data_IF_270296496447
#
_entry.id   IF_270296496447
#
_cell.length_a   1.000
_cell.length_b   1.000
_cell.length_c   1.000
_cell.angle_alpha   90.00
_cell.angle_beta   90.00
_cell.angle_gamma   90.00
#
_symmetry.space_group_name_H-M   'P 1'
#
loop_
_entity.id
_entity.type
_entity.pdbx_description
1 polymer ?
#
# COMPACT_ATOMS: atom_id res chain seq x y z
N UNK A 1 5.79 9.23 -18.52
CA UNK A 1 6.16 10.60 -17.60
C UNK A 1 7.06 10.43 -16.31
N UNK A 2 7.89 11.08 -16.27
CA UNK A 2 9.09 10.81 -15.07
C UNK A 2 8.46 11.93 -14.27
N UNK A 3 7.45 12.34 -13.03
CA UNK A 3 7.12 13.41 -12.19
C UNK A 3 7.71 12.71 -10.53
N UNK A 4 7.38 13.86 -10.06
CA UNK A 4 7.43 13.85 -8.55
C UNK A 4 6.72 13.13 -7.85
N UNK A 5 5.37 12.88 -8.35
CA UNK A 5 3.98 12.36 -7.91
C UNK A 5 4.74 10.66 -8.06
N UNK A 6 5.26 9.97 -9.25
CA UNK A 6 5.87 8.70 -9.24
C UNK A 6 6.29 7.96 -8.02
N UNK A 7 7.15 9.16 -7.33
CA UNK A 7 7.64 8.40 -6.11
C UNK A 7 7.19 9.02 -4.69
N UNK A 8 6.61 9.86 -4.73
CA UNK A 8 5.85 10.00 -3.23
C UNK A 8 4.70 10.39 -3.07
N UNK A 9 3.64 10.01 -4.29
CA UNK A 9 2.48 9.48 -3.93
C UNK A 9 2.22 7.93 -4.03
N UNK A 10 1.65 7.78 -2.63
CA UNK A 10 1.39 6.49 -2.72
C UNK A 10 0.29 5.58 -3.65
N UNK A 11 0.42 5.16 -4.19
CA UNK A 11 0.17 4.35 -5.43
C UNK A 11 -0.87 3.19 -5.36
N UNK A 12 -0.10 2.52 -4.24
CA UNK A 12 -1.14 1.50 -3.70
C UNK A 12 -0.29 0.58 -2.10
N UNK A 13 -1.32 0.08 -1.51
CA UNK A 13 -1.35 -0.23 -0.28
C UNK A 13 -1.01 -2.04 -0.66
N UNK A 14 0.40 -2.62 -0.51
CA UNK A 14 0.34 -3.59 -0.69
C UNK A 14 0.50 -4.97 0.82
N UNK A 15 -0.13 -6.17 0.71
CA UNK A 15 -0.15 -6.77 2.13
C UNK A 15 1.18 -7.48 1.84
N UNK A 16 1.68 -7.57 2.82
CA UNK A 16 2.73 -8.43 3.52
C UNK A 16 1.84 -10.27 3.66
N UNK A 17 3.16 -11.38 3.48
CA UNK A 17 2.71 -12.72 3.82
C UNK A 17 3.06 -12.50 5.81
N UNK A 18 3.38 -11.44 6.29
CA UNK A 18 2.73 -11.84 7.52
C UNK A 18 2.08 -10.46 8.42
N UNK A 19 0.84 -10.31 7.45
CA UNK A 19 -0.41 -9.38 7.39
C UNK A 19 0.00 -8.07 7.98
N UNK A 20 1.53 -7.82 7.78
CA UNK A 20 2.17 -5.94 7.51
C UNK A 20 1.58 -5.81 5.98
N UNK A 21 1.23 -4.20 6.56
CA UNK A 21 1.08 -3.51 4.91
C UNK A 21 2.42 -2.75 4.32
N UNK A 22 2.88 -2.00 3.19
CA UNK A 22 3.51 -1.70 2.79
C UNK A 22 3.16 -0.51 1.81
N UNK A 23 3.12 0.86 1.37
CA UNK A 23 3.02 1.78 1.06
C UNK A 23 4.02 1.70 -0.49
N UNK A 24 3.40 1.51 -1.54
CA UNK A 24 4.03 1.69 -2.51
C UNK A 24 3.56 2.69 -3.44
N UNK A 25 4.91 3.41 -4.33
CA UNK A 25 4.84 4.58 -4.94
C UNK A 25 4.56 3.87 -6.15
N UNK A 26 4.50 4.42 -7.89
CA UNK A 26 4.26 3.66 -8.82
C UNK A 26 5.15 2.69 -10.10
N UNK A 27 6.52 3.35 -9.10
CA UNK A 27 7.73 2.14 -9.17
C UNK A 27 7.48 1.07 -8.39
N UNK A 28 6.40 0.94 -7.80
CA UNK A 28 6.58 -0.32 -6.67
C UNK A 28 7.42 -0.50 -5.72
N UNK A 29 8.03 0.70 -5.17
CA UNK A 29 8.94 1.25 -4.29
C UNK A 29 8.04 1.55 -3.23
N UNK A 30 8.93 1.26 -2.03
CA UNK A 30 8.31 2.26 -0.91
C UNK A 30 8.28 3.15 -1.26
N UNK A 31 6.99 4.43 -0.42
CA UNK A 31 7.19 5.03 -0.71
C UNK A 31 8.28 6.39 -0.03
N UNK A 32 8.68 6.89 -0.91
CA UNK A 32 10.28 7.92 -0.73
C UNK A 32 11.56 7.22 -0.94
N UNK A 33 11.17 5.63 -1.59
CA UNK A 33 12.43 5.34 -2.50
C UNK A 33 12.54 5.56 -3.83
N UNK A 34 13.54 5.61 -3.84
CA UNK A 34 13.59 6.89 -5.85
C UNK A 34 15.41 5.69 -5.82
N UNK A 35 14.85 4.31 -6.26
CA UNK A 35 15.77 3.39 -6.74
C UNK A 35 14.89 3.13 -8.40
N UNK A 36 16.57 2.56 -9.12
CA UNK A 36 15.92 2.28 -10.73
C UNK A 36 15.21 1.39 -10.68
N UNK A 37 14.11 1.42 -12.21
CA UNK A 37 12.83 0.94 -12.40
C UNK A 37 13.44 -0.87 -12.05
N UNK A 38 14.39 -1.30 -12.62
CA UNK A 38 14.93 -2.56 -12.94
C UNK A 38 15.75 -3.41 -11.69
N UNK A 39 15.65 -2.06 -10.50
CA UNK A 39 16.07 -2.79 -9.40
C UNK A 39 15.49 -3.26 -8.58
N UNK A 40 15.72 -4.62 -7.93
CA UNK A 40 14.38 -5.72 -7.14
C UNK A 40 14.92 -4.93 -5.88
N UNK A 41 13.41 -4.63 -5.08
CA UNK A 41 13.80 -4.88 -3.52
C UNK A 41 13.12 -5.98 -2.75
N UNK A 42 13.64 -6.16 -1.97
CA UNK A 42 13.19 -7.04 -0.85
C UNK A 42 12.45 -6.27 0.18
N UNK A 43 11.23 -5.66 0.25
CA UNK A 43 10.36 -5.07 1.20
C UNK A 43 10.91 -5.19 2.84
N UNK A 44 11.12 -6.94 3.31
CA UNK A 44 11.66 -6.79 4.66
C UNK A 44 12.61 -6.66 5.22
N UNK A 45 13.71 -6.48 4.00
CA UNK A 45 14.56 -5.78 4.33
C UNK A 45 15.09 -4.28 4.53
N UNK A 46 14.16 -3.48 4.63
CA UNK A 46 13.49 -2.36 5.25
C UNK A 46 12.35 -1.87 6.25
N UNK A 47 12.88 -1.18 7.15
CA UNK A 47 11.75 -0.58 8.28
C UNK A 47 10.30 -0.18 7.21
N UNK A 48 10.05 -0.65 6.90
CA UNK A 48 9.09 0.28 5.29
C UNK A 48 7.65 -0.37 5.38
N UNK A 49 7.07 -1.68 6.34
CA UNK A 49 5.99 -2.30 6.91
C UNK A 49 5.27 -1.76 7.77
N UNK A 50 3.70 -1.20 7.91
CA UNK A 50 3.47 -1.49 9.48
C UNK A 50 2.07 -2.54 9.12
N UNK A 51 2.09 -2.68 10.43
CA UNK A 51 0.43 -3.13 10.98
C UNK A 51 -0.29 -2.25 11.03
N UNK A 52 -1.52 -2.36 10.26
CA UNK A 52 -3.47 -1.94 10.69
C UNK A 52 -3.93 -2.41 11.37
N UNK A 53 -4.71 -1.87 12.13
CA UNK A 53 -6.14 -2.11 13.06
C UNK A 53 -7.08 -2.15 12.51
N UNK A 54 -8.23 -3.47 12.11
CA UNK A 54 -9.44 -2.84 12.18
C UNK A 54 -9.63 -2.54 10.01
N UNK A 55 -9.17 -2.92 9.41
CA UNK A 55 -9.15 -3.11 7.77
C UNK A 55 -10.20 -3.83 7.55
N UNK A 56 -11.39 -3.17 7.59
CA UNK A 56 -13.03 -3.68 6.98
C UNK A 56 -13.31 -3.48 5.76
N UNK A 57 -13.69 -4.79 4.80
CA UNK A 57 -13.53 -4.80 3.38
C UNK A 57 -14.31 -3.65 3.05
N UNK A 58 -15.09 -2.87 3.75
CA UNK A 58 -15.86 -1.69 3.51
C UNK A 58 -14.88 -0.02 3.64
N UNK A 59 -13.99 -0.64 4.32
CA UNK A 59 -12.98 0.39 3.90
C UNK A 59 -11.98 0.22 2.68
N UNK A 60 -12.21 -0.85 2.70
CA UNK A 60 -10.91 -1.37 1.27
C UNK A 60 -11.67 -0.59 -0.09
N UNK A 61 -13.40 -1.05 -0.19
CA UNK A 61 -13.71 -0.57 -0.65
C UNK A 61 -13.76 1.28 -1.05
N UNK A 62 -13.74 2.15 0.04
CA UNK A 62 -13.78 3.22 0.36
C UNK A 62 -12.33 3.68 -0.34
N UNK A 63 -11.45 2.98 0.24
CA UNK A 63 -10.08 3.62 -0.63
C UNK A 63 -9.81 3.30 -2.05
N UNK A 64 -10.54 2.27 -2.42
CA UNK A 64 -9.88 1.64 -3.51
C UNK A 64 -10.86 2.12 -4.82
N UNK A 65 -12.13 2.96 -4.19
CA UNK A 65 -13.34 3.32 -4.81
C UNK A 65 -14.12 2.25 -6.11
N UNK A 66 -13.34 1.63 -6.25
CA UNK A 66 -14.04 0.32 -7.27
C UNK A 66 -13.72 -0.88 -7.23
N UNK A 67 -14.27 -2.16 -7.17
CA UNK A 67 -13.19 -3.54 -7.23
C UNK A 67 -12.64 -3.79 -7.88
N UNK A 68 -12.24 -2.81 -9.59
CA UNK A 68 -10.38 -3.24 -10.20
C UNK A 68 -9.80 -2.79 -9.36
N UNK A 69 -9.61 -1.95 -8.80
CA UNK A 69 -8.39 -1.42 -8.30
C UNK A 69 -8.25 -2.61 -6.59
N UNK A 70 -8.48 -2.85 -6.11
CA UNK A 70 -8.56 -4.38 -5.40
C UNK A 70 -8.03 -5.83 -6.39
N UNK A 71 -6.97 -6.13 -5.39
CA UNK A 71 -6.47 -7.29 -5.46
C UNK A 71 -6.67 -8.47 -4.49
N UNK A 72 -7.43 -9.58 -4.86
CA UNK A 72 -7.71 -10.99 -4.16
C UNK A 72 -6.39 -12.11 -4.30
N UNK A 73 -6.04 -12.52 -3.54
CA UNK A 73 -5.12 -13.96 -3.39
C UNK A 73 -6.27 -15.06 -3.90
N UNK A 74 -6.13 -16.32 -3.62
CA UNK A 74 -6.97 -17.41 -4.27
C UNK A 74 -7.58 -17.97 -3.53
N UNK A 75 -7.83 -17.82 -2.46
CA UNK A 75 -8.44 -17.39 -1.11
C UNK A 75 -9.42 -16.32 -0.81
N UNK A 76 -9.33 -15.27 -1.70
CA UNK A 76 -10.19 -13.85 -1.46
C UNK A 76 -9.96 -12.85 -0.85
N UNK A 77 -8.74 -13.05 -0.48
CA UNK A 77 -8.45 -12.08 0.67
C UNK A 77 -7.25 -10.95 -0.23
N UNK A 78 -8.06 -9.88 0.52
CA UNK A 78 -7.28 -8.34 -0.32
C UNK A 78 -5.72 -8.57 -0.19
N UNK A 79 -5.13 -8.09 -1.15
CA UNK A 79 -3.55 -8.55 -1.13
C UNK A 79 -3.23 -6.90 -1.55
N UNK A 80 -4.16 -6.31 -2.32
CA UNK A 80 -3.37 -4.79 -2.90
C UNK A 80 -4.60 -4.41 -3.38
N UNK A 81 -4.59 -2.46 -2.93
CA UNK A 81 -5.19 -1.80 -2.55
C UNK A 81 -5.03 -0.56 -3.64
N UNK A 82 -5.59 -0.10 -4.58
CA UNK A 82 -4.78 0.86 -5.50
C UNK A 82 -5.53 2.02 -5.34
N UNK A 83 -4.78 3.50 -5.32
CA UNK A 83 -5.06 4.60 -4.85
C UNK A 83 -5.64 5.10 -6.30
N UNK A 84 -4.74 4.80 -7.57
CA UNK A 84 -5.16 5.07 -8.69
C UNK A 84 -4.53 4.13 -9.62
N UNK A 85 -4.33 4.73 -10.61
CA UNK A 85 -4.33 4.03 -12.00
C UNK A 85 -4.11 4.63 -13.12
N UNK A 86 -2.96 4.08 -14.45
CA UNK A 86 -3.00 4.80 -15.76
C UNK A 86 -3.96 6.05 -16.17
N UNK A 87 -5.84 5.09 -16.02
CA UNK A 87 -6.91 6.29 -16.40
C UNK A 87 -7.01 7.15 -15.45
N UNK A 88 -6.70 7.10 -14.27
CA UNK A 88 -6.91 7.97 -13.00
C UNK A 88 -5.81 8.50 -12.12
N UNK A 89 -4.34 8.42 -13.00
CA UNK A 89 -3.49 9.67 -12.49
C UNK A 89 -3.79 10.74 -11.75
N UNK A 90 -3.41 11.16 -10.35
CA UNK A 90 -3.56 12.72 -10.28
C UNK A 90 -3.11 13.56 -10.65
N UNK A 91 -2.18 13.13 -11.44
CA UNK A 91 -1.15 14.57 -12.41
C UNK A 91 -2.16 14.52 -13.96
N UNK A 92 -2.94 14.20 -14.28
CA UNK A 92 -4.19 14.06 -15.60
C UNK A 92 -4.98 15.25 -15.78
N UNK A 93 -5.32 15.31 -14.46
CA UNK A 93 -6.33 16.42 -14.18
C UNK A 93 -6.65 16.87 -13.17
N UNK A 94 -7.47 17.61 -12.66
CA UNK A 94 -8.33 17.97 -11.55
C UNK A 94 -9.14 17.24 -10.65
N UNK A 95 -9.74 17.00 -11.47
CA UNK A 95 -10.73 15.79 -11.05
C UNK A 95 -9.83 14.49 -10.47
N UNK A 96 -9.21 13.76 -11.59
CA UNK A 96 -8.37 13.01 -10.60
C UNK A 96 -7.35 13.31 -9.47
N UNK A 97 -7.09 14.44 -9.13
CA UNK A 97 -6.46 14.81 -7.89
C UNK A 97 -7.32 14.90 -6.94
N UNK A 98 -8.90 15.41 -7.25
CA UNK A 98 -9.43 15.41 -6.47
C UNK A 98 -9.72 13.74 -5.73
N UNK A 99 -10.03 12.85 -6.69
CA UNK A 99 -10.16 11.63 -6.44
C UNK A 99 -9.31 11.04 -5.48
N UNK A 100 -8.04 11.06 -6.04
CA UNK A 100 -6.73 10.56 -5.14
C UNK A 100 -6.92 11.04 -3.99
N UNK A 101 -7.16 12.47 -3.73
CA UNK A 101 -7.03 12.83 -2.49
C UNK A 101 -8.07 12.74 -1.27
N UNK A 102 -9.31 12.40 -1.72
CA UNK A 102 -10.09 11.70 -1.07
C UNK A 102 -10.00 10.15 -1.00
N UNK A 103 -9.52 9.26 -1.14
CA UNK A 103 -8.68 7.77 -1.38
C UNK A 103 -7.51 7.98 -0.02
N UNK A 104 -6.82 8.78 -0.55
CA UNK A 104 -5.94 9.54 0.81
C UNK A 104 -6.15 10.03 2.06
N UNK A 105 -7.09 10.39 1.98
CA UNK A 105 -7.50 11.03 3.18
C UNK A 105 -8.43 9.61 4.11
N UNK A 106 -8.89 8.97 3.23
CA UNK A 106 -9.33 7.31 4.18
C UNK A 106 -8.41 6.40 4.65
N UNK A 107 -7.13 6.34 3.68
CA UNK A 107 -5.94 5.60 3.88
C UNK A 107 -5.26 6.38 5.32
N UNK A 108 -4.69 7.95 5.49
CA UNK A 108 -4.15 8.23 6.56
C UNK A 108 -5.11 8.30 7.94
N UNK A 109 -6.45 8.42 7.60
CA UNK A 109 -7.38 7.75 8.99
C UNK A 109 -7.16 6.43 9.84
N UNK A 110 -6.42 5.60 8.89
CA UNK A 110 -6.33 4.86 9.50
C UNK A 110 -5.43 4.00 10.69
N UNK A 111 -5.42 3.31 12.00
CA UNK A 111 -5.13 3.05 12.76
C UNK A 111 -3.90 2.17 12.64
N UNK A 112 -2.30 2.53 13.41
CA UNK A 112 -1.38 1.37 13.43
C UNK A 112 -1.97 0.19 14.64
N UNK A 113 -1.44 -0.68 13.96
CA UNK A 113 -1.29 -2.08 14.63
C UNK A 113 0.01 -2.23 15.54
N UNK A 114 -0.61 -3.57 16.03
CA UNK A 114 1.15 -4.02 16.67
C UNK A 114 1.00 -5.70 16.14
N UNK A 115 2.42 -5.66 15.82
CA UNK A 115 3.01 -6.85 15.59
C UNK A 115 2.08 -8.24 15.69
N UNK A 116 1.74 -9.44 15.28
CA UNK A 116 1.39 -10.19 15.90
C UNK A 116 1.85 -10.85 16.80
N UNK A 117 1.32 -11.54 17.83
CA UNK A 117 2.42 -12.24 18.96
C UNK A 117 2.96 -13.61 18.65
N UNK A 118 2.65 -13.97 17.63
CA UNK A 118 2.47 -15.57 17.15
C UNK A 118 4.23 -15.51 16.03
N UNK A 119 4.71 -14.35 15.98
CA UNK A 119 5.66 -14.28 15.19
C UNK A 119 7.39 -14.20 15.68
N UNK A 120 7.26 -14.68 16.99
CA UNK A 120 8.39 -14.32 17.98
C UNK A 120 8.38 -15.69 18.58
N UNK A 121 9.38 -16.61 17.25
CA UNK A 121 10.23 -17.52 17.88
C UNK A 121 10.91 -17.45 19.08
N UNK A 122 11.08 -17.64 20.29
CA UNK A 122 11.46 -17.80 21.36
C UNK A 122 12.61 -18.16 21.17
N UNK A 123 13.93 -18.19 20.76
CA UNK A 123 15.55 -18.26 20.94
C UNK A 123 15.65 -18.51 22.15
N UNK A 124 15.16 -19.27 23.08
CA UNK A 124 15.96 -19.53 24.39
C UNK A 124 17.09 -19.89 24.09
N UNK A 125 18.28 -19.24 24.77
CA UNK A 125 19.56 -19.82 24.67
C UNK A 125 19.86 -20.83 25.51
N UNK A 126 19.86 -21.68 24.75
CA UNK A 126 21.12 -23.06 25.55
C UNK A 126 21.59 -22.65 26.28
#
# INVERSE_FOLDING_TARGET
MNNVARVYFPYCLDKQKDGSWVFLNRLYKPVGFNTQPQEWIEYRDYPVSIFLEDISDDLIREIAGCDKDVWTDDDHQVTRIYLYGDMSDPTRSEEDMKRYMGRLESVMKLKLGKEPLHSRNIICPS
#
